data_IF_786972686549
#
_entry.id   IF_786972686549
#
_cell.length_a   1.000
_cell.length_b   1.000
_cell.length_c   1.000
_cell.angle_alpha   90.00
_cell.angle_beta   90.00
_cell.angle_gamma   90.00
#
_symmetry.space_group_name_H-M   'P 1'
#
loop_
_entity.id
_entity.type
_entity.pdbx_description
1 polymer ?
#
# COMPACT_ATOMS: atom_id res chain seq x y z
N UNK A 1 14.62 -22.50 -5.94
CA UNK A 1 13.18 -22.38 -5.51
C UNK A 1 12.54 -21.83 -6.41
N UNK A 2 10.85 -22.59 -6.18
CA UNK A 2 10.06 -22.48 -7.43
C UNK A 2 9.68 -21.29 -7.35
N UNK A 3 9.15 -20.53 -8.50
CA UNK A 3 8.65 -18.69 -8.17
C UNK A 3 7.27 -19.47 -8.20
N UNK A 4 6.55 -18.47 -6.96
CA UNK A 4 4.68 -18.96 -6.90
C UNK A 4 4.09 -18.52 -8.38
N UNK A 5 3.36 -19.27 -8.89
CA UNK A 5 2.50 -18.91 -9.71
C UNK A 5 1.79 -17.66 -9.78
N UNK A 6 1.29 -17.21 -10.88
CA UNK A 6 0.56 -15.54 -10.03
C UNK A 6 -0.69 -15.80 -11.37
N UNK A 7 -1.72 -15.53 -11.05
CA UNK A 7 -3.11 -15.52 -12.27
C UNK A 7 -3.24 -13.62 -12.67
N UNK A 8 -3.45 -13.60 -14.11
CA UNK A 8 -3.13 -12.70 -14.36
C UNK A 8 -4.17 -10.90 -14.13
N UNK A 9 -3.05 -9.98 -13.32
CA UNK A 9 -4.12 -9.10 -13.27
C UNK A 9 -3.99 -7.81 -13.55
N UNK A 10 -5.21 -7.40 -13.68
CA UNK A 10 -6.31 -5.92 -14.76
C UNK A 10 -4.80 -4.73 -14.71
N UNK A 11 -4.23 -4.43 -15.92
CA UNK A 11 -2.99 -3.51 -15.82
C UNK A 11 -3.76 -1.64 -15.65
N UNK A 12 -3.35 -1.15 -14.30
CA UNK A 12 -3.15 0.28 -14.60
C UNK A 12 -2.41 0.97 -14.74
N UNK A 13 -2.30 1.79 -15.63
CA UNK A 13 -1.07 2.81 -16.37
C UNK A 13 -0.47 4.06 -15.32
N UNK A 14 0.80 4.32 -14.90
CA UNK A 14 1.86 5.03 -14.35
C UNK A 14 1.47 6.17 -15.06
N UNK A 15 1.09 7.28 -14.03
CA UNK A 15 0.71 8.69 -14.05
C UNK A 15 2.29 9.95 -14.22
N UNK A 16 2.72 10.32 -15.18
CA UNK A 16 4.37 10.73 -14.92
C UNK A 16 4.25 12.44 -13.20
N UNK A 17 5.66 11.79 -13.11
CA UNK A 17 5.84 12.79 -11.58
C UNK A 17 6.22 13.82 -12.61
N UNK A 18 5.31 15.33 -11.90
CA UNK A 18 6.07 16.64 -12.37
C UNK A 18 7.23 17.21 -11.69
N UNK A 19 8.63 17.14 -12.49
CA UNK A 19 10.04 17.41 -11.81
C UNK A 19 10.01 18.62 -11.95
N UNK A 20 10.56 19.93 -10.44
CA UNK A 20 10.44 21.49 -11.19
C UNK A 20 12.21 21.56 -11.11
N UNK A 21 12.67 22.32 -11.94
CA UNK A 21 14.39 22.67 -12.13
C UNK A 21 14.39 24.08 -11.61
N UNK A 22 15.41 24.35 -10.78
CA UNK A 22 16.34 24.87 -9.92
C UNK A 22 17.47 25.53 -10.78
N UNK A 23 17.34 26.95 -10.25
CA UNK A 23 18.90 27.54 -11.29
C UNK A 23 19.84 27.12 -10.15
N UNK A 24 21.04 27.33 -10.30
CA UNK A 24 22.12 28.00 -9.25
C UNK A 24 22.06 29.19 -9.15
N UNK A 25 22.36 30.19 -7.33
CA UNK A 25 22.08 31.30 -7.32
C UNK A 25 23.75 32.28 -8.10
N UNK A 26 24.25 31.43 -8.15
CA UNK A 26 25.91 32.09 -8.77
C UNK A 26 25.33 31.95 -10.21
N UNK A 27 25.84 30.62 -10.47
CA UNK A 27 25.90 30.48 -11.96
C UNK A 27 24.35 29.96 -12.97
N UNK A 28 24.27 29.28 -14.30
CA UNK A 28 23.26 28.92 -14.94
C UNK A 28 23.43 27.27 -14.57
N UNK A 29 24.02 26.79 -14.04
CA UNK A 29 24.02 25.58 -13.98
C UNK A 29 22.54 25.18 -13.46
N UNK A 30 21.27 24.60 -13.95
CA UNK A 30 20.09 24.17 -13.23
C UNK A 30 20.38 22.12 -12.93
N UNK A 31 19.30 22.28 -12.12
CA UNK A 31 19.30 20.82 -11.21
C UNK A 31 17.93 20.55 -11.15
N UNK A 32 17.73 19.25 -11.37
CA UNK A 32 16.47 19.06 -11.24
C UNK A 32 16.12 18.98 -9.20
N UNK A 33 14.69 19.54 -8.96
CA UNK A 33 14.85 19.06 -7.60
C UNK A 33 14.67 17.50 -7.17
N UNK A 34 15.73 17.15 -6.34
CA UNK A 34 15.62 16.05 -5.49
C UNK A 34 15.00 16.03 -4.19
N UNK A 35 15.27 15.03 -3.22
CA UNK A 35 15.04 15.17 -2.11
C UNK A 35 15.50 15.67 -1.27
N UNK A 36 14.84 16.82 -1.25
CA UNK A 36 15.94 17.51 -0.28
C UNK A 36 17.02 18.42 -1.04
N UNK A 37 16.66 18.71 -2.55
CA UNK A 37 18.02 19.64 -3.07
C UNK A 37 19.88 19.26 -2.80
N UNK A 38 19.69 18.39 -2.49
CA UNK A 38 21.28 17.59 -1.78
C UNK A 38 22.31 18.15 -3.24
N UNK A 39 22.44 17.81 -4.31
CA UNK A 39 22.81 17.81 -5.94
C UNK A 39 22.98 19.62 -5.47
N UNK A 40 21.75 20.50 -5.73
CA UNK A 40 22.37 21.98 -5.82
C UNK A 40 23.01 22.64 -4.19
N UNK A 41 22.96 22.26 -3.06
CA UNK A 41 23.66 22.53 -2.22
C UNK A 41 25.32 22.14 -2.11
N UNK A 42 25.28 20.68 -2.65
CA UNK A 42 26.40 19.98 -2.94
C UNK A 42 27.42 21.00 -3.73
N UNK A 43 26.56 21.17 -5.24
CA UNK A 43 27.26 22.02 -5.76
C UNK A 43 27.55 23.36 -4.86
N UNK A 44 26.75 24.24 -4.50
CA UNK A 44 26.95 25.90 -3.97
C UNK A 44 28.09 25.40 -3.18
N UNK A 45 28.75 24.45 -2.04
CA UNK A 45 29.03 24.21 -1.07
C UNK A 45 30.35 24.08 -1.91
N UNK A 46 30.67 22.68 -3.33
CA UNK A 46 32.16 22.97 -3.62
C UNK A 46 32.76 24.09 -4.69
N UNK A 47 31.85 24.25 -5.42
CA UNK A 47 32.18 25.59 -6.57
C UNK A 47 32.00 26.85 -6.52
N UNK A 48 30.90 27.02 -4.88
CA UNK A 48 31.13 28.51 -4.76
C UNK A 48 31.49 28.80 -3.43
N UNK A 49 31.81 27.54 -2.38
CA UNK A 49 31.77 27.49 -1.26
C UNK A 49 30.78 28.57 -0.55
N UNK A 50 29.44 28.38 -0.67
CA UNK A 50 28.46 29.07 -0.15
C UNK A 50 27.44 27.75 0.55
N UNK A 51 27.13 28.72 2.01
CA UNK A 51 26.22 27.79 2.80
C UNK A 51 25.15 28.26 3.12
N UNK A 52 24.04 27.39 3.04
CA UNK A 52 22.87 27.73 3.81
C UNK A 52 22.33 27.31 4.93
N UNK A 53 22.24 28.32 6.01
CA UNK A 53 21.97 27.32 6.91
C UNK A 53 20.37 27.33 7.34
N UNK A 54 20.01 26.02 8.21
CA UNK A 54 18.80 25.59 8.23
C UNK A 54 17.73 25.75 7.10
N UNK A 55 18.32 25.23 5.63
CA UNK A 55 17.58 25.10 4.92
C UNK A 55 16.63 24.35 4.86
N UNK A 56 16.69 23.17 4.97
CA UNK A 56 15.83 21.92 4.93
C UNK A 56 14.75 21.99 5.73
N UNK A 57 14.92 22.48 6.75
CA UNK A 57 13.77 22.98 7.69
C UNK A 57 13.40 24.62 7.67
N UNK A 58 14.16 25.16 7.06
CA UNK A 58 13.79 26.39 7.51
C UNK A 58 13.06 26.73 5.64
N UNK A 59 13.24 26.92 5.01
CA UNK A 59 12.89 27.26 3.04
C UNK A 59 11.85 26.01 3.03
N UNK A 60 10.62 26.95 2.66
CA UNK A 60 9.29 26.80 2.19
C UNK A 60 9.11 26.12 1.18
N UNK A 61 9.47 27.14 -0.02
CA UNK A 61 10.11 27.41 -1.55
C UNK A 61 11.15 27.91 -2.01
N UNK A 62 11.90 26.71 -1.84
CA UNK A 62 13.41 26.57 -2.92
C UNK A 62 13.56 27.25 -3.85
N UNK A 63 12.87 26.91 -4.95
CA UNK A 63 12.65 27.89 -6.22
C UNK A 63 12.52 29.16 -5.96
N UNK A 64 11.86 29.83 -5.07
CA UNK A 64 11.55 31.17 -4.75
C UNK A 64 12.39 31.74 -4.23
N UNK A 65 13.24 30.93 -3.22
CA UNK A 65 14.60 31.80 -2.87
C UNK A 65 15.35 31.86 -2.71
N UNK A 66 15.60 30.86 -4.31
CA UNK A 66 16.49 31.27 -4.92
C UNK A 66 16.78 31.56 -6.22
N UNK A 67 15.65 32.04 -6.80
CA UNK A 67 14.97 33.47 -7.83
C UNK A 67 15.24 34.38 -6.71
N UNK A 68 14.84 34.88 -5.72
CA UNK A 68 15.41 36.47 -4.88
C UNK A 68 16.61 36.46 -4.29
N UNK A 69 17.50 35.49 -4.06
CA UNK A 69 18.83 35.77 -3.65
C UNK A 69 19.65 35.75 -5.33
N UNK A 70 19.37 34.93 -5.81
CA UNK A 70 20.32 35.43 -7.44
C UNK A 70 19.98 36.31 -8.02
N UNK A 71 18.91 36.87 -7.76
CA UNK A 71 18.45 38.83 -7.92
C UNK A 71 19.41 39.94 -7.17
N UNK A 72 18.86 39.31 -5.61
CA UNK A 72 19.45 40.34 -4.57
C UNK A 72 20.94 40.08 -4.52
N UNK A 73 21.58 39.03 -4.86
CA UNK A 73 22.66 39.05 -4.77
C UNK A 73 23.64 39.81 -6.36
N UNK A 74 23.10 40.50 -7.35
CA UNK A 74 23.48 40.89 -8.58
C UNK A 74 23.34 42.26 -8.47
N UNK A 75 22.43 42.56 -7.61
CA UNK A 75 22.45 43.92 -7.29
C UNK A 75 23.13 44.42 -5.84
N UNK A 76 23.94 44.07 -5.26
CA UNK A 76 24.95 44.16 -4.16
C UNK A 76 26.72 44.03 -4.67
N UNK A 77 27.43 44.71 -4.79
CA UNK A 77 28.48 45.05 -5.11
C UNK A 77 29.81 43.77 -4.47
N UNK A 78 29.35 43.79 -3.06
CA UNK A 78 30.16 42.55 -2.32
C UNK A 78 29.10 42.02 -1.60
N UNK A 79 29.26 40.37 -1.76
CA UNK A 79 28.12 39.63 -1.04
C UNK A 79 29.02 39.21 0.19
N UNK A 80 29.81 39.98 0.85
CA UNK A 80 30.50 39.44 2.37
C UNK A 80 29.93 40.11 3.25
N UNK A 81 29.31 41.47 3.08
CA UNK A 81 28.20 42.57 3.04
C UNK A 81 27.01 41.33 3.90
N UNK A 82 26.40 40.61 2.98
CA UNK A 82 25.01 39.76 3.78
C UNK A 82 25.48 38.51 3.92
N UNK A 83 26.60 38.05 4.05
CA UNK A 83 27.03 36.76 4.72
C UNK A 83 27.96 36.75 5.55
N UNK A 84 27.94 35.80 6.40
CA UNK A 84 28.97 35.43 7.74
C UNK A 84 30.06 35.09 7.05
N UNK A 85 31.08 35.33 6.66
CA UNK A 85 32.96 34.87 6.48
C UNK A 85 33.38 33.68 7.28
N UNK A 86 33.08 32.66 6.81
CA UNK A 86 33.53 31.04 7.86
C UNK A 86 35.23 30.96 7.10
N UNK A 87 36.00 31.18 8.03
CA UNK A 87 37.56 30.65 7.91
C UNK A 87 38.25 29.50 8.18
N UNK A 88 38.47 28.37 6.99
CA UNK A 88 38.82 27.10 7.84
C UNK A 88 40.52 27.22 7.67
N UNK A 89 41.03 26.39 8.79
CA UNK A 89 42.45 26.27 9.22
C UNK A 89 42.51 27.21 9.93
N UNK A 90 42.25 28.12 11.04
CA UNK A 90 42.77 29.71 11.35
C UNK A 90 43.86 28.81 13.08
N UNK A 91 44.07 27.61 13.46
CA UNK A 91 44.77 27.12 14.49
C UNK A 91 46.16 27.02 13.75
N UNK A 92 47.19 27.17 14.44
CA UNK A 92 48.47 27.50 14.09
C UNK A 92 49.04 26.34 13.61
N UNK A 93 48.64 24.66 13.81
CA UNK A 93 48.92 23.85 13.69
C UNK A 93 48.36 22.90 12.09
N UNK A 94 48.06 23.64 11.73
CA UNK A 94 47.52 22.92 9.81
C UNK A 94 47.84 23.55 9.27
N UNK A 95 48.43 22.69 8.21
CA UNK A 95 49.29 22.22 7.17
C UNK A 95 48.47 22.63 5.66
N UNK A 96 46.83 22.54 6.02
CA UNK A 96 45.87 22.71 4.87
C UNK A 96 45.99 24.03 4.10
N UNK A 97 45.25 24.13 3.07
CA UNK A 97 44.94 25.64 2.15
C UNK A 97 44.07 26.33 2.95
N UNK A 98 44.13 27.82 3.34
CA UNK A 98 42.78 28.32 3.93
C UNK A 98 42.06 28.62 2.75
N UNK A 99 40.68 28.12 3.18
CA UNK A 99 39.47 28.30 2.47
C UNK A 99 38.47 29.52 3.38
N UNK A 100 37.95 30.04 2.34
CA UNK A 100 36.99 31.28 2.78
C UNK A 100 35.61 30.10 2.42
N UNK A 101 34.30 30.72 3.24
CA UNK A 101 33.01 30.30 2.82
C UNK A 101 32.40 30.95 3.59
N UNK A 102 31.58 31.30 2.70
CA UNK A 102 30.22 32.03 3.00
C UNK A 102 28.73 31.34 3.65
N UNK A 103 28.56 32.00 4.06
CA UNK A 103 27.38 31.56 5.06
C UNK A 103 26.57 32.67 5.60
N UNK A 104 24.83 32.06 4.74
CA UNK A 104 23.43 32.49 4.44
C UNK A 104 23.39 31.94 5.96
N UNK A 105 22.74 32.76 7.02
CA UNK A 105 22.44 32.82 8.37
C UNK A 105 20.86 33.26 8.56
N UNK A 106 20.65 32.19 8.50
CA UNK A 106 19.22 32.11 8.93
C UNK A 106 18.58 32.97 10.19
N UNK A 107 19.33 33.33 11.16
CA UNK A 107 19.16 34.75 11.65
C UNK A 107 19.36 35.86 11.02
N UNK A 108 19.88 36.46 9.66
CA UNK A 108 19.91 37.85 9.00
C UNK A 108 18.28 38.20 8.89
N UNK A 109 18.33 39.58 9.30
CA UNK A 109 16.50 39.92 8.93
C UNK A 109 15.98 39.82 7.89
N UNK A 110 16.76 39.99 6.58
CA UNK A 110 16.41 40.04 4.94
C UNK A 110 16.30 38.34 4.95
N UNK A 111 16.97 37.52 5.88
CA UNK A 111 16.79 36.13 5.16
C UNK A 111 15.50 35.39 5.85
N UNK A 112 15.17 36.04 6.99
CA UNK A 112 14.01 35.81 8.07
C UNK A 112 12.57 36.68 7.21
N UNK A 113 13.29 37.67 6.60
CA UNK A 113 11.83 38.27 6.26
C UNK A 113 11.59 37.55 4.80
N UNK A 114 12.21 37.03 3.95
CA UNK A 114 12.13 36.38 2.77
C UNK A 114 11.54 35.00 2.69
N UNK A 115 12.24 34.13 4.31
CA UNK A 115 11.31 32.76 4.32
C UNK A 115 10.23 32.97 5.06
N UNK A 116 9.85 34.32 5.74
CA UNK A 116 8.73 34.46 6.23
C UNK A 116 7.84 34.56 5.11
N UNK A 117 7.97 35.51 4.17
CA UNK A 117 7.10 35.89 3.28
C UNK A 117 6.92 34.44 2.76
N UNK A 118 7.59 33.39 1.89
CA UNK A 118 7.55 32.72 1.19
C UNK A 118 6.63 31.88 1.86
N UNK A 119 7.33 31.09 3.44
CA UNK A 119 6.47 30.22 4.08
C UNK A 119 4.34 30.92 3.87
N UNK A 120 4.50 32.29 4.39
CA UNK A 120 3.26 32.72 4.20
C UNK A 120 2.55 32.66 3.04
N UNK A 121 3.41 32.59 1.81
CA UNK A 121 2.51 32.57 0.42
C UNK A 121 2.46 31.06 0.11
N UNK A 122 3.40 30.20 0.73
CA UNK A 122 2.74 28.77 0.85
C UNK A 122 1.60 28.04 1.22
N UNK A 123 1.04 28.80 2.47
CA UNK A 123 0.16 28.69 3.65
C UNK A 123 -1.64 29.04 2.81
N UNK A 124 -0.72 30.54 2.14
CA UNK A 124 -1.96 30.75 1.71
C UNK A 124 -2.43 29.64 0.41
N UNK A 125 -1.57 29.17 -0.49
CA UNK A 125 -2.09 28.28 -1.80
C UNK A 125 -2.39 27.15 -0.83
N UNK A 126 -1.78 26.13 0.15
CA UNK A 126 -2.48 25.34 0.55
C UNK A 126 -3.68 25.75 1.63
N UNK A 127 -3.98 26.50 2.06
CA UNK A 127 -5.56 27.03 2.52
C UNK A 127 -6.31 26.86 1.16
N UNK A 128 -6.44 27.89 0.29
CA UNK A 128 -7.05 28.00 -1.18
C UNK A 128 -6.72 26.48 -1.75
N UNK A 129 -6.05 25.55 -1.96
CA UNK A 129 -6.14 24.12 -2.55
C UNK A 129 -7.19 23.68 -1.20
N UNK A 130 -7.04 23.62 0.32
CA UNK A 130 -7.95 22.93 1.12
C UNK A 130 -9.44 23.30 0.67
N UNK A 131 -9.85 24.61 1.03
CA UNK A 131 -10.98 25.41 0.42
C UNK A 131 -11.45 24.61 -0.75
N UNK A 132 -10.98 24.58 -2.28
CA UNK A 132 -11.32 24.09 -3.13
C UNK A 132 -11.65 22.63 -2.80
N UNK A 133 -10.94 21.60 -2.15
CA UNK A 133 -10.81 20.29 -1.69
C UNK A 133 -12.81 20.46 -1.11
N UNK A 134 -12.43 21.25 -0.16
CA UNK A 134 -14.16 21.32 0.71
C UNK A 134 -15.07 21.59 -0.18
N UNK A 135 -15.07 22.81 -1.33
CA UNK A 135 -16.11 22.78 -2.54
C UNK A 135 -16.49 22.54 -3.30
N UNK A 136 -15.54 21.47 -3.50
CA UNK A 136 -15.44 20.60 -4.94
C UNK A 136 -16.38 19.57 -4.32
N UNK A 137 -17.54 19.23 -5.36
CA UNK A 137 -18.65 18.37 -5.32
C UNK A 137 -18.19 16.84 -6.12
N UNK A 138 -17.12 17.15 -7.35
CA UNK A 138 -17.21 15.85 -8.09
C UNK A 138 -16.07 14.96 -7.52
N UNK A 139 -15.78 14.49 -6.14
CA UNK A 139 -15.04 13.70 -5.35
C UNK A 139 -16.05 12.52 -5.58
N UNK A 140 -15.42 11.38 -5.82
CA UNK A 140 -15.92 9.91 -5.86
C UNK A 140 -14.77 9.13 -5.42
N UNK A 141 -14.97 7.94 -4.54
CA UNK A 141 -13.95 7.36 -4.00
C UNK A 141 -14.60 5.98 -3.12
N UNK A 142 -14.11 4.87 -3.01
CA UNK A 142 -14.46 4.02 -2.48
C UNK A 142 -13.36 4.22 -1.12
N UNK A 143 -14.22 3.66 0.21
CA UNK A 143 -13.30 3.18 1.41
C UNK A 143 -12.16 2.16 1.14
N UNK A 144 -11.18 2.55 1.76
CA UNK A 144 -10.27 1.89 2.21
C UNK A 144 -10.21 0.47 2.58
N UNK A 145 -11.31 0.30 3.27
CA UNK A 145 -11.49 -0.61 3.96
C UNK A 145 -12.88 -1.44 4.00
N UNK A 146 -13.60 -0.83 2.99
CA UNK A 146 -15.24 -1.52 2.45
C UNK A 146 -15.27 -1.29 1.49
N UNK A 147 -16.47 -2.10 0.69
CA UNK A 147 -16.99 -0.98 -0.77
C UNK A 147 -17.80 -0.17 -0.68
N UNK A 148 -18.08 0.74 0.58
CA UNK A 148 -18.45 2.23 0.26
C UNK A 148 -18.14 2.90 -0.72
N UNK A 149 -18.66 3.52 -1.54
CA UNK A 149 -18.57 4.31 -2.38
C UNK A 149 -19.37 5.92 -2.01
N UNK A 150 -18.52 7.03 -1.66
CA UNK A 150 -18.67 7.80 -1.11
C UNK A 150 -18.56 8.62 -2.46
N UNK A 151 -19.29 9.72 -2.63
CA UNK A 151 -19.92 10.78 -3.87
C UNK A 151 -19.81 12.47 -2.91
N UNK A 152 -19.47 13.02 -3.75
CA UNK A 152 -19.70 14.42 -3.15
C UNK A 152 -18.93 15.14 -2.21
N UNK A 153 -18.21 14.57 -1.13
CA UNK A 153 -17.72 15.25 -0.22
C UNK A 153 -16.75 14.30 0.48
N UNK A 154 -15.51 14.42 0.63
CA UNK A 154 -14.43 14.15 1.40
C UNK A 154 -14.59 13.65 2.53
N UNK A 155 -15.04 14.67 3.43
CA UNK A 155 -14.99 14.69 4.82
C UNK A 155 -16.07 13.08 5.06
N UNK A 156 -17.10 12.97 4.23
CA UNK A 156 -17.94 11.85 5.08
C UNK A 156 -17.37 10.41 4.67
N UNK A 157 -16.30 10.46 4.01
CA UNK A 157 -15.06 9.14 3.75
C UNK A 157 -14.42 9.30 5.26
N UNK A 158 -13.70 10.12 5.29
CA UNK A 158 -12.70 10.38 6.83
C UNK A 158 -13.85 9.74 7.52
N UNK A 159 -15.01 10.53 8.11
CA UNK A 159 -15.68 10.22 9.35
C UNK A 159 -16.04 8.52 8.98
N UNK A 160 -16.41 8.40 8.10
CA UNK A 160 -16.59 7.08 7.81
C UNK A 160 -15.22 5.70 8.23
N UNK A 161 -14.49 6.22 7.71
CA UNK A 161 -13.51 5.78 8.19
C UNK A 161 -13.38 5.57 9.71
N UNK A 162 -13.43 6.65 10.40
CA UNK A 162 -13.16 7.02 11.80
C UNK A 162 -14.25 6.21 12.59
N UNK A 163 -15.23 6.48 12.07
CA UNK A 163 -16.66 5.55 12.86
C UNK A 163 -17.03 4.00 12.60
N UNK A 164 -16.63 3.89 11.34
CA UNK A 164 -17.36 2.57 11.04
C UNK A 164 -16.11 1.65 10.79
N UNK A 165 -15.00 2.27 10.86
CA UNK A 165 -13.82 1.36 10.79
C UNK A 165 -12.47 1.64 12.01
N UNK A 166 -12.50 2.52 12.71
CA UNK A 166 -12.31 3.21 14.12
C UNK A 166 -10.72 3.24 13.20
N UNK A 167 -10.87 3.74 12.08
CA UNK A 167 -9.12 4.38 11.78
C UNK A 167 -9.70 5.42 11.01
N UNK A 168 -8.58 6.32 12.30
CA UNK A 168 -8.65 7.87 11.76
C UNK A 168 -7.07 8.20 11.52
N UNK A 169 -7.22 8.98 10.46
CA UNK A 169 -6.21 9.95 9.77
C UNK A 169 -5.98 11.43 10.49
N UNK A 170 -6.91 11.89 11.47
CA UNK A 170 -6.80 13.02 11.73
C UNK A 170 -8.43 14.23 11.34
N UNK A 171 -8.54 15.10 12.02
CA UNK A 171 -9.86 15.47 11.47
C UNK A 171 -9.77 16.31 10.21
N UNK A 172 -11.22 15.95 9.16
CA UNK A 172 -11.06 16.82 7.94
C UNK A 172 -10.72 17.87 7.87
N UNK A 173 -10.91 18.81 9.03
CA UNK A 173 -10.53 20.52 9.16
C UNK A 173 -9.04 20.99 8.79
N UNK A 174 -8.46 19.45 9.29
CA UNK A 174 -7.10 19.76 9.14
C UNK A 174 -5.82 19.16 8.37
N UNK A 175 -6.83 18.39 7.50
CA UNK A 175 -5.91 17.92 6.24
C UNK A 175 -6.43 18.63 4.73
N UNK A 176 -5.37 18.42 3.99
CA UNK A 176 -5.41 18.69 2.40
C UNK A 176 -4.37 17.69 1.86
N UNK A 177 -4.63 18.15 0.14
CA UNK A 177 -4.15 17.16 -0.42
C UNK A 177 -4.84 15.54 -0.16
N UNK A 178 -5.97 15.44 0.03
CA UNK A 178 -6.60 14.60 0.79
C UNK A 178 -6.78 13.56 -0.37
N UNK A 179 -6.75 13.53 -1.50
CA UNK A 179 -6.65 12.29 -2.64
C UNK A 179 -5.36 12.17 -2.51
N UNK A 180 -4.59 12.84 -2.83
CA UNK A 180 -3.05 12.28 -2.80
C UNK A 180 -2.76 11.01 -1.56
N UNK A 181 -3.48 12.01 -0.40
CA UNK A 181 -2.91 10.98 0.76
C UNK A 181 -3.46 9.19 0.82
N UNK A 182 -4.75 9.84 0.59
CA UNK A 182 -5.91 8.44 -0.03
C UNK A 182 -4.72 7.40 -0.83
N UNK A 183 -4.71 8.20 -2.10
CA UNK A 183 -3.71 7.03 -2.83
C UNK A 183 -2.39 6.74 -2.07
N UNK A 184 -1.48 7.47 -1.18
CA UNK A 184 -0.62 6.96 -0.27
C UNK A 184 -1.35 5.62 0.45
N UNK A 185 -2.24 5.36 1.22
CA UNK A 185 -2.13 5.00 2.08
C UNK A 185 -3.03 3.57 1.23
N UNK A 186 -3.79 3.81 0.38
CA UNK A 186 -4.08 2.75 -0.32
C UNK A 186 -2.92 1.58 -1.27
N UNK A 187 -2.15 2.59 -1.59
CA UNK A 187 -0.83 1.93 -2.10
C UNK A 187 -0.06 1.24 -1.19
N UNK A 188 -0.22 1.68 -0.19
CA UNK A 188 0.47 0.89 1.51
C UNK A 188 -0.43 -0.08 1.84
N UNK A 189 -1.72 -0.13 1.63
CA UNK A 189 -2.37 -1.34 1.99
C UNK A 189 -2.34 -2.55 1.18
N UNK A 190 -2.34 -1.82 -0.40
CA UNK A 190 -1.99 -2.72 -1.57
C UNK A 190 -0.69 -3.50 -1.73
N UNK A 191 0.20 -2.92 -1.21
CA UNK A 191 1.29 -3.55 -0.86
C UNK A 191 1.84 -4.37 0.84
N UNK A 192 0.37 -4.53 1.19
CA UNK A 192 0.65 -5.23 2.49
C UNK A 192 1.45 -4.77 3.86
N UNK A 193 1.35 -3.39 3.89
CA UNK A 193 1.85 -2.38 4.68
C UNK A 193 1.08 -2.01 6.08
N UNK A 194 1.41 -2.37 7.08
CA UNK A 194 0.43 -1.46 8.29
C UNK A 194 1.29 -0.30 8.33
N UNK A 195 -0.59 0.52 8.10
CA UNK A 195 -0.14 2.23 8.01
C UNK A 195 0.43 2.80 9.33
N UNK A 196 0.28 2.22 10.38
CA UNK A 196 1.30 2.25 11.89
C UNK A 196 2.33 1.62 12.23
N UNK A 197 2.54 0.80 12.20
CA UNK A 197 3.74 0.43 12.23
C UNK A 197 4.93 -0.20 10.99
N UNK A 198 4.50 0.02 9.72
CA UNK A 198 5.06 -0.18 7.98
C UNK A 198 5.70 -1.41 8.53
N UNK A 199 5.24 -2.58 9.34
CA UNK A 199 5.40 -3.73 8.64
C UNK A 199 4.60 -4.71 7.63
N UNK A 200 5.37 -5.16 6.74
CA UNK A 200 4.91 -6.05 5.49
C UNK A 200 4.22 -7.27 6.00
N UNK A 201 3.47 -7.83 5.24
CA UNK A 201 2.38 -9.44 5.70
C UNK A 201 2.33 -9.90 4.55
N UNK A 202 2.04 -10.97 4.78
CA UNK A 202 1.92 -12.04 3.59
C UNK A 202 0.46 -11.82 3.15
N UNK A 203 -0.65 -11.25 3.61
CA UNK A 203 -1.81 -11.41 2.91
C UNK A 203 -2.42 -10.68 3.76
N UNK A 204 -3.64 -9.77 2.89
CA UNK A 204 -4.91 -8.82 3.37
C UNK A 204 -5.06 -9.48 5.15
N UNK A 205 -5.63 -10.57 5.15
CA UNK A 205 -6.29 -10.89 6.08
C UNK A 205 -5.33 -11.10 7.39
N UNK A 206 -3.88 -11.55 7.44
CA UNK A 206 -2.96 -11.21 7.91
C UNK A 206 -2.63 -9.61 8.65
N UNK A 207 -2.71 -8.90 7.51
CA UNK A 207 -2.29 -7.26 7.97
C UNK A 207 -4.11 -6.95 8.64
N UNK A 208 -4.88 -7.22 8.03
CA UNK A 208 -6.37 -6.53 9.14
C UNK A 208 -6.53 -7.16 10.36
N UNK A 209 -6.26 -8.56 10.58
CA UNK A 209 -5.97 -9.22 12.00
C UNK A 209 -4.90 -8.20 13.24
N UNK A 210 -3.99 -8.30 12.35
CA UNK A 210 -2.40 -7.61 12.58
C UNK A 210 -3.25 -6.02 13.56
N UNK A 211 -3.83 -5.25 12.20
CA UNK A 211 -4.62 -3.85 12.59
C UNK A 211 -5.19 -3.54 13.67
N UNK A 212 -6.20 -5.13 13.74
CA UNK A 212 -6.99 -5.20 14.76
C UNK A 212 -6.75 -5.09 16.28
N UNK A 213 -5.67 -6.53 16.15
CA UNK A 213 -5.42 -6.59 17.55
C UNK A 213 -4.69 -6.19 18.05
N UNK A 214 -3.61 -5.41 17.61
CA UNK A 214 -2.42 -4.42 17.98
C UNK A 214 -3.02 -2.64 18.21
N UNK A 215 -4.15 -2.73 17.64
CA UNK A 215 -5.01 -1.07 17.52
C UNK A 215 -4.41 -0.42 17.16
N UNK A 216 -3.87 -0.55 16.02
CA UNK A 216 -3.28 0.31 14.67
C UNK A 216 -4.15 1.31 14.00
N UNK A 217 -5.17 2.28 14.72
CA UNK A 217 -6.30 2.56 14.75
C UNK A 217 -5.65 3.86 13.79
N UNK A 218 -4.48 4.55 13.73
CA UNK A 218 -3.86 5.42 13.17
C UNK A 218 -2.87 5.43 12.40
N UNK A 219 -2.47 6.38 11.25
CA UNK A 219 -1.38 6.09 10.66
C UNK A 219 0.45 6.44 11.55
N UNK A 220 1.28 6.16 10.87
CA UNK A 220 2.21 6.24 11.54
C UNK A 220 2.54 7.79 12.27
N UNK A 221 2.88 7.94 13.64
CA UNK A 221 3.00 9.67 13.86
C UNK A 221 4.74 9.85 13.68
N UNK A 222 5.43 8.98 13.37
CA UNK A 222 6.84 9.17 13.61
C UNK A 222 7.20 9.24 11.33
N UNK A 223 5.97 9.06 10.75
CA UNK A 223 6.84 9.30 9.31
C UNK A 223 6.55 10.34 9.00
N UNK A 224 7.67 11.60 8.84
CA UNK A 224 7.30 12.87 8.45
C UNK A 224 6.96 13.10 6.78
N UNK A 225 7.10 11.90 5.87
CA UNK A 225 6.07 11.60 4.67
C UNK A 225 5.03 11.99 5.07
N UNK A 226 3.87 11.87 5.65
CA UNK A 226 2.98 11.88 5.98
C UNK A 226 2.49 13.81 6.55
N UNK A 227 3.75 14.69 6.92
CA UNK A 227 3.60 16.23 7.25
C UNK A 227 2.63 16.85 6.63
N UNK A 228 3.33 16.58 4.94
CA UNK A 228 2.76 17.63 3.78
C UNK A 228 1.31 17.23 3.89
N UNK A 229 0.54 16.38 4.45
CA UNK A 229 -0.82 16.36 4.18
C UNK A 229 -1.83 17.16 5.64
N UNK A 230 -0.99 17.64 6.40
CA UNK A 230 -1.29 18.44 7.57
C UNK A 230 -1.45 19.69 7.43
N UNK A 231 -2.36 20.84 7.68
CA UNK A 231 -2.20 22.07 7.28
C UNK A 231 -1.48 22.94 8.58
N UNK A 232 -1.86 22.68 9.92
CA UNK A 232 -1.16 22.72 11.19
C UNK A 232 0.69 22.68 10.69
N UNK A 233 1.07 21.75 9.88
CA UNK A 233 2.82 21.96 9.51
C UNK A 233 3.25 23.20 8.73
N UNK A 234 1.81 24.04 7.88
CA UNK A 234 2.26 25.36 7.27
C UNK A 234 2.52 26.16 7.85
N UNK A 235 1.58 26.04 9.38
CA UNK A 235 1.43 27.71 10.02
C UNK A 235 2.38 28.27 10.95
N UNK A 236 3.67 27.32 10.90
CA UNK A 236 5.04 27.74 11.55
C UNK A 236 5.13 28.05 12.79
N UNK A 237 4.71 27.30 13.60
CA UNK A 237 5.11 27.33 15.06
C UNK A 237 6.74 26.51 15.02
N UNK A 238 7.48 27.34 14.30
CA UNK A 238 9.48 26.69 15.31
C UNK A 238 9.41 26.55 16.83
N UNK A 239 9.23 25.36 17.21
CA UNK A 239 9.75 24.78 18.57
C UNK A 239 8.90 24.74 19.85
N UNK A 240 7.66 24.16 19.25
CA UNK A 240 6.78 23.40 20.47
C UNK A 240 6.98 22.25 19.64
N UNK A 241 7.45 21.10 20.76
CA UNK A 241 6.80 19.75 20.58
C UNK A 241 5.83 19.46 19.94
N UNK A 242 5.42 18.66 18.74
CA UNK A 242 4.17 17.82 17.54
C UNK A 242 3.30 18.03 19.27
N UNK A 243 2.06 18.44 18.74
CA UNK A 243 1.19 19.01 19.46
C UNK A 243 0.49 17.14 19.94
N UNK A 244 0.71 16.84 21.32
CA UNK A 244 0.26 15.48 21.80
C UNK A 244 -0.89 15.05 20.90
N UNK A 245 -0.94 14.36 20.28
CA UNK A 245 -2.32 13.41 19.53
C UNK A 245 -3.18 13.92 20.13
N UNK A 246 -4.25 14.94 19.53
CA UNK A 246 -5.20 15.29 20.30
C UNK A 246 -6.43 14.20 21.10
N UNK A 247 -6.19 14.37 22.24
CA UNK A 247 -6.93 13.42 23.02
C UNK A 247 -8.20 13.30 23.28
N UNK A 248 -8.77 14.35 22.60
CA UNK A 248 -9.85 14.91 22.75
C UNK A 248 -10.80 14.08 21.41
N UNK A 249 -10.56 12.61 20.97
CA UNK A 249 -11.99 11.99 20.43
C UNK A 249 -12.34 11.23 21.22
N UNK A 250 -13.39 11.42 22.53
CA UNK A 250 -13.82 10.16 23.36
C UNK A 250 -14.35 9.58 22.50
N UNK A 251 -14.15 8.06 22.94
CA UNK A 251 -14.24 7.07 22.12
C UNK A 251 -15.77 6.87 22.04
N UNK A 252 -16.87 7.33 21.19
CA UNK A 252 -17.99 6.90 20.91
C UNK A 252 -18.29 5.58 21.32
N UNK A 253 -18.42 4.94 21.90
CA UNK A 253 -19.25 3.66 22.40
C UNK A 253 -18.46 2.33 22.05
N UNK A 254 -17.39 2.15 23.09
CA UNK A 254 -16.69 0.54 23.04
C UNK A 254 -17.89 -0.28 23.62
N UNK A 255 -18.70 -0.23 22.04
CA UNK A 255 -18.90 -1.67 21.62
C UNK A 255 -17.86 -2.80 21.45
N UNK A 256 -17.75 -3.78 21.76
CA UNK A 256 -16.73 -4.88 21.33
C UNK A 256 -16.85 -5.69 20.44
N UNK A 257 -17.82 -5.67 19.47
CA UNK A 257 -18.21 -6.20 18.27
C UNK A 257 -18.92 -5.09 16.48
N UNK A 258 -17.90 -3.91 16.90
CA UNK A 258 -18.16 -2.67 16.04
C UNK A 258 -17.32 -3.36 14.68
N UNK A 259 -16.46 -4.22 14.90
CA UNK A 259 -15.43 -4.40 13.97
C UNK A 259 -15.83 -6.01 12.84
N UNK A 260 -17.13 -6.16 13.52
CA UNK A 260 -17.96 -7.53 12.23
C UNK A 260 -18.34 -7.04 11.59
N UNK A 261 -18.10 -5.93 11.20
CA UNK A 261 -18.78 -5.36 9.80
C UNK A 261 -18.33 -4.86 8.73
N UNK A 262 -16.63 -5.54 8.84
CA UNK A 262 -16.30 -4.98 7.38
C UNK A 262 -16.20 -6.35 6.45
N UNK A 263 -17.29 -6.01 5.90
CA UNK A 263 -17.68 -6.44 4.89
C UNK A 263 -16.24 -6.94 3.97
N UNK A 264 -15.85 -8.40 3.75
CA UNK A 264 -14.88 -8.52 2.98
C UNK A 264 -15.48 -8.96 1.87
N UNK A 265 -15.00 -7.54 1.25
CA UNK A 265 -15.61 -7.05 -0.18
C UNK A 265 -14.17 -6.75 -0.82
N UNK A 266 -13.40 -7.71 -1.02
CA UNK A 266 -12.03 -7.45 -1.43
C UNK A 266 -11.77 -7.24 -2.64
N UNK A 267 -11.37 -6.05 -3.10
CA UNK A 267 -10.57 -5.78 -4.44
C UNK A 267 -11.08 -6.65 -5.87
N UNK A 268 -12.40 -5.86 -6.53
CA UNK A 268 -12.81 -6.60 -7.26
C UNK A 268 -12.92 -8.06 -7.72
N UNK A 269 -13.53 -8.87 -6.78
CA UNK A 269 -12.67 -10.07 -7.01
C UNK A 269 -12.99 -10.89 -8.64
N UNK A 270 -12.04 -10.66 -9.26
CA UNK A 270 -11.73 -11.11 -10.26
C UNK A 270 -11.94 -13.02 -10.48
N UNK A 271 -12.76 -13.77 -9.95
CA UNK A 271 -13.06 -15.27 -10.12
C UNK A 271 -12.63 -15.19 -11.64
N UNK A 272 -11.00 -15.69 -12.00
CA UNK A 272 -10.51 -16.23 -13.32
C UNK A 272 -11.23 -18.02 -13.59
N UNK A 273 -11.87 -18.01 -14.71
CA UNK A 273 -12.32 -19.24 -15.26
C UNK A 273 -11.02 -20.05 -15.08
N UNK A 274 -11.56 -21.74 -14.60
CA UNK A 274 -10.30 -23.33 -14.47
C UNK A 274 -10.12 -23.25 -16.13
N UNK A 275 -10.24 -23.15 -16.99
CA UNK A 275 -9.56 -23.06 -18.60
C UNK A 275 -9.01 -22.39 -19.46
N UNK A 276 -9.51 -21.05 -18.73
CA UNK A 276 -9.09 -19.74 -19.84
C UNK A 276 -8.89 -18.61 -19.00
N UNK A 277 -8.27 -17.73 -20.01
CA UNK A 277 -7.83 -16.40 -19.01
C UNK A 277 -9.01 -15.38 -18.87
N UNK A 278 -10.38 -15.74 -18.97
CA UNK A 278 -11.38 -14.94 -19.02
C UNK A 278 -11.62 -14.85 -17.62
N UNK A 279 -12.17 -13.54 -16.75
CA UNK A 279 -12.21 -13.04 -15.32
C UNK A 279 -13.75 -12.65 -15.31
N UNK A 280 -14.42 -12.71 -14.26
CA UNK A 280 -15.75 -12.86 -13.71
C UNK A 280 -16.12 -12.37 -12.53
N UNK A 281 -16.86 -11.80 -12.41
CA UNK A 281 -17.16 -10.10 -11.10
C UNK A 281 -17.66 -11.54 -10.21
N UNK A 282 -18.52 -12.67 -10.35
CA UNK A 282 -19.28 -13.23 -9.92
C UNK A 282 -19.36 -15.02 -10.02
N UNK A 283 -19.24 -15.86 -9.00
CA UNK A 283 -19.65 -17.17 -8.86
C UNK A 283 -20.94 -17.45 -10.07
N UNK A 284 -21.99 -16.72 -9.94
CA UNK A 284 -22.58 -17.20 -10.90
C UNK A 284 -22.61 -16.97 -12.73
N UNK A 285 -21.36 -16.28 -12.66
CA UNK A 285 -21.25 -15.59 -14.08
C UNK A 285 -20.10 -16.61 -15.13
N UNK A 286 -18.71 -16.61 -13.75
CA UNK A 286 -18.17 -17.92 -13.93
C UNK A 286 -18.63 -19.48 -14.15
N UNK A 287 -19.22 -19.63 -13.61
CA UNK A 287 -20.22 -20.78 -13.66
C UNK A 287 -20.83 -21.36 -14.53
N UNK A 288 -21.82 -20.09 -14.94
CA UNK A 288 -22.06 -19.72 -16.48
C UNK A 288 -21.06 -20.10 -17.38
N UNK A 289 -20.16 -19.77 -17.37
CA UNK A 289 -18.93 -19.66 -18.57
C UNK A 289 -18.17 -20.89 -18.48
N UNK A 290 -17.98 -21.50 -17.67
CA UNK A 290 -17.68 -22.60 -17.40
C UNK A 290 -18.48 -23.60 -18.21
N UNK A 291 -19.60 -23.74 -17.95
CA UNK A 291 -21.05 -24.62 -18.04
C UNK A 291 -21.10 -24.31 -19.96
N UNK A 292 -21.27 -23.47 -20.41
CA UNK A 292 -21.60 -22.97 -21.53
C UNK A 292 -20.16 -23.01 -22.46
N UNK A 293 -19.31 -22.44 -22.15
CA UNK A 293 -18.28 -22.17 -23.43
C UNK A 293 -17.32 -23.34 -23.03
N UNK A 294 -16.77 -24.71 -21.69
CA UNK A 294 -16.33 -25.41 -21.89
C UNK A 294 -16.73 -26.69 -21.53
N UNK A 295 -18.09 -26.87 -21.70
CA UNK A 295 -19.23 -27.98 -20.89
C UNK A 295 -18.53 -28.52 -19.44
N UNK A 296 -18.64 -27.78 -19.07
CA UNK A 296 -17.65 -28.09 -17.50
C UNK A 296 -18.68 -27.39 -16.39
N UNK A 297 -19.32 -28.45 -15.57
CA UNK A 297 -20.24 -28.31 -14.71
C UNK A 297 -19.83 -28.10 -13.28
N UNK A 298 -19.35 -26.52 -12.97
CA UNK A 298 -18.80 -26.37 -12.09
C UNK A 298 -20.12 -26.72 -10.29
N UNK A 299 -20.99 -26.63 -10.79
CA UNK A 299 -22.17 -26.51 -9.99
C UNK A 299 -22.10 -28.28 -9.69
N UNK A 300 -22.24 -29.29 -10.26
CA UNK A 300 -21.81 -30.42 -10.14
C UNK A 300 -20.43 -30.78 -8.62
N UNK A 301 -19.57 -30.34 -8.78
CA UNK A 301 -18.65 -30.21 -8.58
C UNK A 301 -18.99 -29.90 -6.88
N UNK A 302 -19.18 -28.69 -6.79
CA UNK A 302 -19.44 -27.57 -5.69
C UNK A 302 -20.99 -28.83 -4.67
N UNK A 303 -22.06 -29.45 -5.40
CA UNK A 303 -23.03 -30.03 -4.45
C UNK A 303 -22.27 -31.76 -4.22
N UNK A 304 -21.44 -32.29 -5.14
CA UNK A 304 -21.08 -33.83 -5.21
C UNK A 304 -19.85 -33.73 -3.96
N UNK A 305 -19.04 -32.89 -3.58
CA UNK A 305 -17.39 -33.29 -2.89
C UNK A 305 -17.50 -32.36 -2.01
N UNK A 306 -17.04 -32.47 -0.83
CA UNK A 306 -16.79 -31.51 0.68
C UNK A 306 -16.00 -30.39 -0.16
N UNK A 307 -15.77 -29.55 0.96
CA UNK A 307 -14.68 -28.72 0.78
C UNK A 307 -13.15 -28.68 0.41
N UNK A 308 -12.81 -29.41 1.21
CA UNK A 308 -11.08 -29.59 1.06
C UNK A 308 -11.39 -30.49 -0.62
N UNK A 309 -12.17 -31.56 -0.44
CA UNK A 309 -12.14 -32.07 -1.98
C UNK A 309 -12.48 -31.04 -3.31
N UNK A 310 -13.21 -30.48 -3.20
CA UNK A 310 -13.68 -28.99 -4.09
C UNK A 310 -11.95 -28.35 -4.48
N UNK A 311 -11.45 -28.22 -3.48
CA UNK A 311 -10.20 -27.17 -3.28
C UNK A 311 -9.53 -28.14 -4.01
N UNK A 312 -9.05 -29.75 -3.85
CA UNK A 312 -7.90 -30.19 -4.65
C UNK A 312 -8.73 -30.50 -5.79
N UNK A 313 -9.69 -30.40 -6.07
CA UNK A 313 -10.14 -30.25 -7.64
C UNK A 313 -9.64 -29.39 -8.65
N UNK A 314 -10.22 -28.30 -8.07
CA UNK A 314 -9.57 -27.05 -8.40
C UNK A 314 -7.93 -27.06 -8.73
N UNK A 315 -7.63 -27.23 -7.61
CA UNK A 315 -6.13 -26.73 -7.84
C UNK A 315 -5.42 -27.91 -8.60
N UNK A 316 -6.08 -29.38 -9.05
CA UNK A 316 -5.59 -29.91 -10.03
C UNK A 316 -6.03 -29.65 -11.23
N UNK A 317 -7.08 -29.22 -11.73
CA UNK A 317 -7.35 -28.27 -12.75
C UNK A 317 -6.63 -27.53 -12.99
N UNK A 318 -6.72 -26.47 -12.31
CA UNK A 318 -5.53 -25.17 -12.23
C UNK A 318 -4.08 -25.67 -12.95
N UNK A 319 -3.22 -26.73 -12.58
CA UNK A 319 -2.12 -27.19 -12.42
C UNK A 319 -2.14 -28.25 -14.08
N UNK A 320 -2.86 -28.46 -14.22
CA UNK A 320 -2.99 -29.38 -15.34
C UNK A 320 -2.92 -28.09 -16.80
N UNK A 321 -3.70 -27.54 -16.45
CA UNK A 321 -4.53 -26.30 -17.63
C UNK A 321 -2.70 -25.56 -17.75
N UNK A 322 -1.73 -25.06 -16.55
CA UNK A 322 -1.05 -24.82 -16.46
C UNK A 322 0.15 -25.83 -17.22
N UNK A 323 -0.04 -26.98 -16.71
CA UNK A 323 1.21 -27.59 -17.62
C UNK A 323 0.58 -28.08 -19.12
N UNK A 324 -0.50 -27.25 -19.91
CA UNK A 324 -1.23 -27.86 -21.18
C UNK A 324 -1.39 -29.00 -21.04
N UNK A 325 -1.74 -29.99 -19.98
CA UNK A 325 -2.35 -31.05 -20.04
C UNK A 325 -3.58 -31.31 -20.02
N UNK A 326 -4.46 -32.09 -20.25
CA UNK A 326 -5.68 -32.57 -20.21
C UNK A 326 -6.29 -33.57 -19.04
N UNK A 327 -6.70 -32.48 -18.24
CA UNK A 327 -7.21 -32.72 -16.53
C UNK A 327 -7.87 -34.48 -16.83
N UNK A 328 -8.65 -34.46 -17.80
CA UNK A 328 -9.43 -36.17 -18.32
C UNK A 328 -8.58 -37.37 -18.53
N UNK A 329 -8.36 -36.92 -19.25
CA UNK A 329 -7.74 -37.95 -20.39
C UNK A 329 -5.87 -37.81 -20.08
N UNK A 330 -5.52 -37.01 -19.37
CA UNK A 330 -4.24 -36.62 -19.11
C UNK A 330 -3.24 -36.57 -20.70
N UNK A 331 -3.73 -35.94 -22.05
CA UNK A 331 -3.08 -35.98 -23.15
C UNK A 331 -1.94 -35.35 -22.96
N UNK A 332 -1.28 -34.52 -23.43
CA UNK A 332 -0.22 -33.31 -23.42
C UNK A 332 -0.11 -32.49 -24.51
N UNK A 333 -0.22 -31.17 -24.78
CA UNK A 333 -0.56 -30.57 -25.67
C UNK A 333 0.74 -29.61 -25.47
N UNK A 334 0.94 -29.09 -27.20
CA UNK A 334 2.21 -28.17 -26.88
C UNK A 334 2.12 -26.47 -26.68
N UNK A 335 0.38 -25.98 -26.42
CA UNK A 335 0.02 -25.01 -26.19
C UNK A 335 -1.42 -24.66 -25.39
N UNK A 336 -1.94 -23.81 -25.03
CA UNK A 336 -2.74 -23.51 -24.07
C UNK A 336 -4.08 -23.82 -25.73
N UNK A 337 -3.64 -23.13 -26.22
CA UNK A 337 -5.06 -23.08 -27.77
C UNK A 337 -5.30 -24.51 -27.80
N UNK A 338 -4.08 -25.19 -27.97
CA UNK A 338 -4.39 -26.71 -28.53
C UNK A 338 -5.57 -27.61 -27.52
N UNK A 339 -5.10 -27.06 -25.96
CA UNK A 339 -5.59 -27.80 -24.65
C UNK A 339 -7.01 -27.24 -25.31
N UNK A 340 -7.13 -25.83 -25.34
CA UNK A 340 -8.87 -25.68 -25.13
C UNK A 340 -9.33 -25.99 -26.50
N UNK A 341 -8.97 -26.38 -27.74
CA UNK A 341 -9.17 -26.77 -28.82
C UNK A 341 -9.89 -28.18 -28.39
N UNK A 342 -9.17 -29.06 -27.80
CA UNK A 342 -9.28 -30.63 -27.23
C UNK A 342 -10.24 -30.70 -26.05
N UNK A 343 -10.22 -30.01 -25.21
CA UNK A 343 -11.18 -29.64 -24.27
C UNK A 343 -12.61 -29.33 -24.48
N UNK A 344 -13.19 -28.32 -25.67
CA UNK A 344 -14.07 -27.99 -26.84
C UNK A 344 -14.41 -29.17 -27.40
N UNK A 345 -13.72 -30.26 -27.55
CA UNK A 345 -14.07 -31.42 -28.78
C UNK A 345 -14.96 -32.22 -27.93
N UNK A 346 -15.29 -33.49 -28.39
CA UNK A 346 -16.43 -34.60 -27.99
C UNK A 346 -15.37 -35.82 -27.87
N UNK A 347 -14.01 -35.47 -27.66
CA UNK A 347 -13.31 -36.23 -27.15
C UNK A 347 -13.55 -37.22 -25.83
N UNK A 348 -14.40 -36.33 -24.99
CA UNK A 348 -14.53 -37.18 -23.30
C UNK A 348 -15.51 -35.94 -22.95
N UNK A 349 -16.20 -36.48 -22.05
CA UNK A 349 -17.04 -35.65 -20.91
C UNK A 349 -15.72 -34.88 -20.14
N UNK A 350 -15.67 -33.83 -19.43
CA UNK A 350 -14.79 -32.78 -19.23
C UNK A 350 -15.65 -33.32 -17.63
N UNK A 351 -16.45 -33.31 -17.53
CA UNK A 351 -17.37 -33.38 -15.83
C UNK A 351 -16.87 -34.73 -15.31
N UNK A 352 -16.02 -35.51 -15.75
CA UNK A 352 -16.31 -36.83 -14.85
C UNK A 352 -14.18 -36.86 -15.15
N UNK A 353 -13.64 -36.29 -13.76
CA UNK A 353 -12.58 -36.47 -13.49
C UNK A 353 -11.82 -37.80 -12.77
N UNK A 354 -11.16 -38.26 -13.18
CA UNK A 354 -10.63 -39.22 -12.05
C UNK A 354 -10.03 -39.46 -10.39
N UNK A 355 -11.02 -39.68 -9.48
CA UNK A 355 -10.41 -39.03 -8.04
C UNK A 355 -8.96 -39.66 -7.65
N UNK A 356 -8.43 -40.57 -8.31
CA UNK A 356 -6.76 -41.04 -7.87
C UNK A 356 -6.06 -39.62 -8.56
N UNK A 357 -6.49 -39.41 -9.82
CA UNK A 357 -5.72 -37.96 -10.12
C UNK A 357 -5.43 -36.65 -9.57
N UNK A 358 -6.60 -36.34 -8.95
CA UNK A 358 -7.01 -35.31 -8.08
C UNK A 358 -6.60 -35.29 -6.40
N UNK A 359 -7.00 -36.39 -5.89
CA UNK A 359 -7.48 -36.80 -4.76
C UNK A 359 -6.14 -37.14 -4.15
N UNK A 360 -4.79 -36.05 -4.23
CA UNK A 360 -3.62 -36.55 -3.62
C UNK A 360 -3.24 -35.04 -2.54
N UNK A 361 -2.57 -34.95 -1.68
CA UNK A 361 -2.07 -34.90 -0.78
C UNK A 361 -1.41 -33.41 -1.30
N UNK A 362 -0.89 -33.02 -2.24
CA UNK A 362 -0.30 -31.89 -3.23
C UNK A 362 -1.40 -31.21 -3.22
N UNK A 363 -2.22 -31.12 -3.37
CA UNK A 363 -3.55 -30.60 -4.42
C UNK A 363 -4.27 -29.64 -3.02
N UNK A 364 -3.78 -29.98 -1.66
CA UNK A 364 -4.05 -28.99 -0.53
C UNK A 364 -3.44 -27.80 -0.68
N UNK A 365 -2.79 -27.85 -1.07
CA UNK A 365 -1.97 -26.16 -1.51
C UNK A 365 -2.41 -25.85 -2.85
N UNK A 366 -3.23 -24.15 -2.96
CA UNK A 366 -2.46 -23.73 -3.82
C UNK A 366 -1.85 -23.95 -4.74
N UNK A 367 -2.45 -23.63 -6.47
CA UNK A 367 -1.48 -23.99 -7.19
C UNK A 367 -1.05 -22.72 -7.48
N UNK A 368 -2.13 -21.34 -7.38
CA UNK A 368 -1.79 -20.44 -7.59
C UNK A 368 -1.78 -19.54 -6.23
N UNK A 369 -0.61 -18.28 -6.04
CA UNK A 369 -0.71 -17.37 -4.86
C UNK A 369 -2.10 -16.66 -5.47
N UNK A 370 -3.30 -16.21 -4.34
CA UNK A 370 -4.38 -15.56 -3.85
C UNK A 370 -5.41 -15.97 -4.80
N UNK A 371 -5.37 -17.03 -5.46
CA UNK A 371 -6.77 -17.53 -5.94
C UNK A 371 -8.15 -17.01 -5.45
N UNK A 372 -8.42 -16.68 -6.10
CA UNK A 372 -10.12 -15.83 -5.69
C UNK A 372 -11.24 -16.26 -5.68
N UNK A 373 -10.71 -17.52 -6.89
CA UNK A 373 -11.73 -19.06 -6.94
C UNK A 373 -11.87 -20.08 -5.58
N UNK A 374 -10.68 -19.76 -4.90
CA UNK A 374 -11.04 -21.04 -4.26
C UNK A 374 -10.74 -20.24 -2.23
N UNK A 375 -10.60 -18.74 -2.36
CA UNK A 375 -11.54 -18.08 -1.59
C UNK A 375 -12.81 -17.40 -1.65
N UNK A 376 -13.53 -17.42 -2.42
CA UNK A 376 -15.16 -17.74 -3.22
C UNK A 376 -16.12 -19.01 -2.83
N UNK A 377 -15.31 -20.23 -2.51
CA UNK A 377 -15.94 -20.86 -1.77
C UNK A 377 -16.94 -21.20 -0.82
N UNK A 378 -15.95 -20.34 0.03
CA UNK A 378 -16.91 -20.10 1.75
C UNK A 378 -17.99 -19.43 1.74
N UNK A 379 -18.64 -18.78 0.46
CA UNK A 379 -19.63 -18.44 0.47
C UNK A 379 -20.61 -19.23 0.43
N UNK A 380 -21.16 -20.51 0.39
CA UNK A 380 -21.69 -21.71 0.28
C UNK A 380 -21.96 -22.33 1.73
N UNK A 381 -22.88 -22.01 2.07
CA UNK A 381 -23.58 -22.61 3.44
C UNK A 381 -24.17 -23.87 2.98
N UNK A 382 -23.41 -25.08 3.01
CA UNK A 382 -23.56 -25.92 3.01
C UNK A 382 -22.83 -26.90 4.77
N UNK A 383 -23.27 -26.93 5.42
CA UNK A 383 -22.95 -27.69 7.00
C UNK A 383 -22.31 -28.62 6.54
N UNK A 384 -20.88 -29.02 5.70
CA UNK A 384 -20.51 -30.02 5.76
C UNK A 384 -20.18 -30.76 7.53
N UNK A 385 -20.85 -32.19 7.71
CA UNK A 385 -21.06 -33.03 8.90
C UNK A 385 -19.74 -34.06 8.42
N UNK A 386 -19.13 -33.93 7.73
CA UNK A 386 -17.45 -34.97 7.39
C UNK A 386 -16.37 -34.61 7.35
N UNK A 387 -16.05 -33.86 8.93
CA UNK A 387 -14.36 -34.36 9.45
C UNK A 387 -13.74 -35.80 9.21
N UNK A 388 -13.30 -36.19 7.91
CA UNK A 388 -12.66 -36.73 7.94
C UNK A 388 -11.13 -36.66 8.81
N UNK A 389 -11.00 -37.22 10.07
CA UNK A 389 -9.74 -36.59 11.06
C UNK A 389 -8.56 -36.64 10.14
N UNK A 390 -8.07 -35.93 9.59
CA UNK A 390 -6.62 -36.19 9.00
C UNK A 390 -5.64 -36.24 10.35
N UNK A 391 -5.20 -37.72 10.39
CA UNK A 391 -4.21 -38.30 11.47
C UNK A 391 -2.90 -38.38 10.96
N UNK A 392 -1.65 -37.47 10.94
CA UNK A 392 -0.38 -37.52 10.83
C UNK A 392 0.11 -38.81 11.12
N UNK A 393 0.87 -39.60 9.28
CA UNK A 393 1.36 -40.55 9.91
C UNK A 393 2.65 -40.89 10.65
N UNK A 394 2.51 -39.73 11.32
CA UNK A 394 3.51 -40.05 12.42
C UNK A 394 2.78 -40.44 13.89
N UNK A 395 1.71 -39.86 13.55
CA UNK A 395 1.10 -40.44 15.04
C UNK A 395 0.75 -42.06 15.36
N UNK A 396 1.89 -42.65 16.30
CA UNK A 396 1.73 -43.61 16.93
C UNK A 396 0.85 -43.28 18.07
N UNK A 397 -0.14 -43.78 18.63
CA UNK A 397 -1.02 -44.35 18.94
C UNK A 397 -0.70 -44.11 20.64
N UNK A 398 -0.65 -43.34 21.74
CA UNK A 398 -0.02 -43.37 22.91
C UNK A 398 -0.39 -44.72 23.61
N UNK A 399 0.18 -45.78 23.68
CA UNK A 399 -0.06 -47.04 24.26
C UNK A 399 0.16 -46.79 25.86
N UNK A 400 -0.51 -46.40 26.89
CA UNK A 400 -0.70 -46.12 27.78
C UNK A 400 -2.01 -45.31 28.43
N UNK A 401 -2.70 -45.79 28.87
CA UNK A 401 -4.08 -45.29 29.99
C UNK A 401 -3.25 -44.73 30.76
N UNK A 402 -3.36 -43.17 30.64
CA UNK A 402 -2.53 -42.53 31.62
C UNK A 402 -3.39 -42.35 33.21
N UNK A 403 -4.60 -42.82 32.90
CA UNK A 403 -5.10 -43.37 34.67
C UNK A 403 -4.73 -45.24 35.20
N UNK A 404 -4.31 -45.93 34.44
CA UNK A 404 -3.11 -46.61 34.74
C UNK A 404 -2.04 -46.64 35.80
N UNK A 405 -1.29 -45.65 35.68
CA UNK A 405 -0.20 -45.28 36.08
C UNK A 405 -0.32 -44.84 37.59
N UNK A 406 -1.60 -44.85 38.15
CA UNK A 406 -1.72 -43.54 39.34
C UNK A 406 -2.62 -44.28 40.20
N UNK A 407 -2.99 -46.01 39.96
CA UNK A 407 -3.36 -46.73 40.68
C UNK A 407 -2.34 -47.66 41.58
N UNK A 408 -1.22 -47.45 41.08
CA UNK A 408 -0.33 -48.40 41.81
C UNK A 408 0.69 -47.61 42.29
N UNK A 409 0.27 -46.94 42.83
CA UNK A 409 0.61 -45.88 43.81
C UNK A 409 0.15 -45.54 45.12
N UNK A 410 -1.08 -46.19 45.43
CA UNK A 410 -1.52 -45.29 46.83
C UNK A 410 -1.56 -47.00 47.57
#
# INVERSE_FOLDING_TARGET
>A
AIEPLFLPSRSGGKKDEQTCEVVCIFCDIAFLADKGFQNLLTHLLKEHHFVISNFATGVADPPGYFAYWKERFREVPDITDLCVVLKTNIGENNVGTRESYLLLSDKLPEDIAIRGKLRKSKLYDVLAYQEHERSDTSFRRACLFCKQIFTENRTRLLDHMAHAHNFSVGRPDNLVYVEELLDVLEAKLSSMLCLYCEKTFKDWQTLKEHMRKKRHKKINPRNRAYDKYYVINYTGQEGQESPEPDEDVEPLNDKPNDFEDWEDHTEETSLICLMCSEAFASILAITRHMKGIHKFDFVKIRESFGFYQQVKVINYIRKQVYLNVCFVCLEKFHSHSQLQSHLSSDAHDNNVINKSCWDQPQFYFPTYENDQLLCALEDSLLEDSADEVVVPEDWLPSSTNVLQAFEDKV
#
